data_IF_750901641641
#
_entry.id   IF_750901641641
#
_cell.length_a   1.000
_cell.length_b   1.000
_cell.length_c   1.000
_cell.angle_alpha   90.00
_cell.angle_beta   90.00
_cell.angle_gamma   90.00
#
_symmetry.space_group_name_H-M   'P 1'
#
loop_
_entity.id
_entity.type
_entity.pdbx_description
1 polymer ?
#
# COMPACT_ATOMS: atom_id res chain seq x y z
N UNK A 1 -20.99 5.32 18.05
CA UNK A 1 -19.96 6.03 17.15
C UNK A 1 -19.45 4.91 16.72
N UNK A 2 -19.35 5.28 15.25
CA UNK A 2 -18.50 4.45 14.63
C UNK A 2 -17.10 4.88 14.54
N UNK A 3 -16.44 3.96 14.96
CA UNK A 3 -14.79 4.39 15.11
C UNK A 3 -14.40 4.29 13.47
N UNK A 4 -13.80 5.75 12.92
CA UNK A 4 -13.14 5.22 12.12
C UNK A 4 -12.31 4.41 11.98
N UNK A 5 -11.66 3.47 11.34
CA UNK A 5 -10.94 2.44 10.99
C UNK A 5 -9.68 3.31 10.52
N UNK A 6 -8.38 3.08 11.27
CA UNK A 6 -7.19 4.26 11.00
C UNK A 6 -7.21 4.15 9.87
N UNK A 7 -5.51 4.66 9.21
CA UNK A 7 -5.21 4.35 7.79
C UNK A 7 -4.21 3.47 8.08
N UNK A 8 -3.76 3.19 9.24
CA UNK A 8 -2.81 1.79 9.41
C UNK A 8 -3.64 0.37 9.35
N UNK A 9 -4.43 0.32 9.89
CA UNK A 9 -5.73 -0.57 10.13
C UNK A 9 -5.68 -1.23 8.59
N UNK A 10 -6.42 -0.35 7.75
CA UNK A 10 -7.00 0.04 6.65
C UNK A 10 -6.23 -0.35 5.63
N UNK A 11 -4.86 -0.25 5.51
CA UNK A 11 -3.40 -0.49 4.83
C UNK A 11 -3.53 -1.59 5.10
N UNK A 12 -3.29 -2.18 6.20
CA UNK A 12 -2.93 -3.82 6.71
C UNK A 12 -4.40 -4.74 6.42
N UNK A 13 -5.39 -4.12 6.22
CA UNK A 13 -6.05 -5.00 5.80
C UNK A 13 -6.51 -5.51 4.21
N UNK A 14 -5.77 -4.18 3.37
CA UNK A 14 -6.11 -3.60 2.05
C UNK A 14 -4.87 -5.15 1.79
N UNK A 15 -3.94 -4.94 2.65
CA UNK A 15 -2.17 -5.72 2.08
C UNK A 15 -2.83 -7.50 2.13
N UNK A 16 -3.55 -7.44 3.17
CA UNK A 16 -3.90 -8.77 3.35
C UNK A 16 -4.85 -9.59 2.49
N UNK A 17 -5.67 -8.53 2.13
CA UNK A 17 -6.50 -9.10 1.08
C UNK A 17 -5.99 -9.25 -0.27
N UNK A 18 -5.32 -8.32 -0.77
CA UNK A 18 -4.25 -8.37 -1.73
C UNK A 18 -3.33 -9.64 -1.68
N UNK A 19 -2.85 -10.01 -0.94
CA UNK A 19 -2.18 -11.20 -0.77
C UNK A 19 -2.06 -12.47 -1.20
N UNK A 20 -3.66 -12.64 -0.45
CA UNK A 20 -4.91 -13.90 -0.69
C UNK A 20 -6.11 -14.11 -1.60
N UNK A 21 -5.69 -12.73 -2.84
CA UNK A 21 -6.55 -12.47 -3.77
C UNK A 21 -6.80 -13.84 -4.91
N UNK A 22 -5.53 -14.56 -4.97
CA UNK A 22 -5.41 -15.39 -5.88
C UNK A 22 -5.16 -16.93 -5.72
N UNK A 23 -5.42 -16.95 -4.15
CA UNK A 23 -5.00 -18.53 -3.69
C UNK A 23 -5.95 -19.28 -4.12
N UNK A 24 -7.08 -19.35 -4.47
CA UNK A 24 -8.12 -20.41 -4.99
C UNK A 24 -7.78 -20.39 -6.15
N UNK A 25 -7.28 -19.75 -7.27
CA UNK A 25 -7.19 -19.59 -8.81
C UNK A 25 -6.33 -19.97 -9.21
N UNK A 26 -6.87 -21.26 -10.44
CA UNK A 26 -5.67 -22.43 -10.60
C UNK A 26 -5.59 -22.08 -12.08
N UNK A 27 -5.43 -23.15 -12.91
CA UNK A 27 -5.19 -22.99 -14.59
C UNK A 27 -6.31 -23.24 -15.18
N UNK A 28 -7.46 -24.03 -14.77
CA UNK A 28 -8.52 -24.20 -15.71
C UNK A 28 -9.51 -23.27 -15.60
N UNK A 29 -9.28 -22.02 -14.56
CA UNK A 29 -9.97 -20.93 -14.23
C UNK A 29 -9.81 -20.30 -15.89
N UNK A 30 -11.52 -19.60 -15.86
CA UNK A 30 -11.46 -18.76 -17.21
C UNK A 30 -11.19 -17.45 -17.24
N UNK A 31 -10.94 -17.22 -15.58
CA UNK A 31 -10.79 -15.53 -15.21
C UNK A 31 -9.62 -15.37 -15.00
N UNK A 32 -8.74 -16.69 -14.71
CA UNK A 32 -7.24 -16.29 -14.08
C UNK A 32 -6.41 -15.25 -14.29
N UNK A 33 -6.17 -14.89 -15.69
CA UNK A 33 -5.57 -13.89 -15.73
C UNK A 33 -5.92 -12.65 -15.76
N UNK A 34 -7.07 -12.15 -15.94
CA UNK A 34 -7.79 -11.02 -15.46
C UNK A 34 -7.29 -10.90 -13.59
N UNK A 35 -7.92 -11.77 -13.01
CA UNK A 35 -7.64 -11.80 -11.64
C UNK A 35 -5.96 -11.73 -10.97
N UNK A 36 -5.35 -12.18 -11.77
CA UNK A 36 -3.74 -11.97 -11.88
C UNK A 36 -3.51 -10.81 -12.31
N UNK A 37 -3.95 -10.00 -13.33
CA UNK A 37 -4.11 -8.73 -13.80
C UNK A 37 -4.30 -7.59 -13.06
N UNK A 38 -5.48 -7.88 -12.06
CA UNK A 38 -5.91 -6.41 -10.85
C UNK A 38 -5.11 -7.19 -10.14
N UNK A 39 -4.70 -8.38 -9.60
CA UNK A 39 -4.07 -8.54 -8.23
C UNK A 39 -2.73 -7.35 -8.53
N UNK A 40 -2.06 -8.09 -9.83
CA UNK A 40 -0.55 -7.18 -10.49
C UNK A 40 -0.95 -5.57 -10.15
N UNK A 41 -1.80 -5.23 -10.92
CA UNK A 41 -2.33 -3.58 -11.24
C UNK A 41 -2.49 -2.66 -9.62
N UNK A 42 -2.97 -3.17 -8.54
CA UNK A 42 -3.13 -3.16 -7.38
C UNK A 42 -2.28 -3.11 -6.54
N UNK A 43 -1.67 -3.93 -6.48
CA UNK A 43 0.30 -3.95 -5.97
C UNK A 43 1.07 -3.01 -6.55
N UNK A 44 0.98 -2.66 -8.23
CA UNK A 44 1.66 -1.70 -8.54
C UNK A 44 1.28 -0.29 -7.90
N UNK A 45 0.21 0.27 -7.74
CA UNK A 45 -0.50 1.19 -7.40
C UNK A 45 0.07 1.64 -5.98
N UNK A 46 -0.18 0.12 -5.26
CA UNK A 46 0.21 0.84 -3.62
C UNK A 46 1.57 1.02 -3.06
N UNK A 47 2.31 0.38 -4.08
CA UNK A 47 4.15 0.33 -3.81
C UNK A 47 4.68 1.64 -4.50
N UNK A 48 3.75 2.09 -5.56
CA UNK A 48 4.23 3.47 -5.78
C UNK A 48 3.94 4.46 -4.44
N UNK A 49 2.63 4.56 -4.31
CA UNK A 49 2.00 5.52 -3.12
C UNK A 49 2.79 5.24 -2.13
N UNK A 50 3.20 4.02 -1.64
CA UNK A 50 4.35 4.10 -0.45
C UNK A 50 5.28 4.64 -0.67
N UNK A 51 6.01 4.27 -1.40
CA UNK A 51 7.50 5.20 -1.80
C UNK A 51 6.97 6.72 -1.76
N UNK A 52 6.37 7.01 -2.76
CA UNK A 52 5.81 8.43 -2.33
C UNK A 52 5.62 9.04 -1.24
N UNK A 53 5.00 8.60 -0.29
CA UNK A 53 4.85 8.26 1.32
C UNK A 53 5.81 8.73 1.84
N UNK A 54 7.10 7.44 1.58
CA UNK A 54 8.22 7.59 2.13
C UNK A 54 9.42 8.95 2.13
N UNK A 55 9.32 9.17 0.82
CA UNK A 55 9.81 10.60 0.01
C UNK A 55 9.19 11.48 1.02
N UNK A 56 7.77 11.95 0.99
CA UNK A 56 7.46 12.86 1.74
C UNK A 56 7.75 12.89 3.27
N UNK A 57 7.82 11.56 3.86
CA UNK A 57 8.29 11.53 4.88
C UNK A 57 9.72 11.86 5.56
N UNK A 58 10.73 11.41 4.61
CA UNK A 58 12.22 12.14 4.72
C UNK A 58 12.43 13.31 4.33
N UNK A 59 11.71 14.04 3.34
CA UNK A 59 11.54 15.43 3.04
C UNK A 59 10.84 16.36 4.24
N UNK A 60 10.22 15.73 5.04
CA UNK A 60 9.69 16.35 6.34
C UNK A 60 10.62 16.79 7.52
N UNK A 61 11.42 15.27 7.56
CA UNK A 61 12.57 15.22 8.58
C UNK A 61 13.65 16.11 7.96
N UNK A 62 14.42 16.03 7.22
CA UNK A 62 15.04 17.25 6.11
C UNK A 62 14.49 19.04 6.52
N UNK A 63 13.33 18.97 6.85
CA UNK A 63 12.91 20.02 6.88
C UNK A 63 12.92 20.63 8.57
N UNK A 64 12.53 19.45 9.55
CA UNK A 64 13.05 19.57 11.00
C UNK A 64 14.14 19.88 11.61
N UNK A 65 15.05 19.30 10.53
CA UNK A 65 16.67 19.44 10.97
C UNK A 65 16.65 20.88 10.52
N UNK A 66 16.45 21.52 9.20
CA UNK A 66 16.88 22.63 8.84
C UNK A 66 16.56 23.56 9.68
N UNK A 67 14.92 23.41 10.32
CA UNK A 67 14.40 24.14 11.60
C UNK A 67 15.24 24.46 12.86
N UNK A 68 15.81 23.22 13.09
CA UNK A 68 16.55 23.00 14.70
C UNK A 68 17.83 23.72 14.10
N UNK A 69 18.51 25.05 13.66
CA UNK A 69 19.63 25.31 13.95
C UNK A 69 20.70 24.67 15.06
N UNK A 70 21.69 24.54 14.65
CA UNK A 70 22.94 23.78 15.59
C UNK A 70 23.19 24.65 16.95
N UNK A 71 22.66 23.89 17.92
CA UNK A 71 23.20 24.81 19.09
C UNK A 71 24.30 24.46 19.57
#
# INVERSE_FOLDING_TARGET
MSQQESLADHAVRVLAKLATMNDDVTNDDADRHALRNIKRIATQHLDAALREAEELMYLAEGVRELRSPAQ
#
